data_IF_233042775268
#
_entry.id   IF_233042775268
#
_cell.length_a   1.000
_cell.length_b   1.000
_cell.length_c   1.000
_cell.angle_alpha   90.00
_cell.angle_beta   90.00
_cell.angle_gamma   90.00
#
_symmetry.space_group_name_H-M   'P 1'
#
loop_
_entity.id
_entity.type
_entity.pdbx_description
1 polymer ?
#
# COMPACT_ATOMS: atom_id res chain seq x y z
N UNK A 1 13.02 29.75 -6.81
CA UNK A 1 11.76 28.53 -6.68
C UNK A 1 12.68 27.48 -6.40
N UNK A 2 12.02 27.46 -4.94
CA UNK A 2 12.37 26.45 -3.95
C UNK A 2 11.58 25.32 -4.42
N UNK A 3 12.57 24.15 -5.31
CA UNK A 3 12.08 22.38 -5.15
C UNK A 3 11.87 21.93 -3.62
N UNK A 4 10.34 21.80 -3.58
CA UNK A 4 10.22 21.10 -2.03
C UNK A 4 10.52 19.37 -2.79
N UNK A 5 11.60 18.98 -2.17
CA UNK A 5 11.75 17.65 -2.26
C UNK A 5 10.63 17.14 -2.12
N UNK A 6 9.85 16.38 -2.73
CA UNK A 6 8.72 15.12 -2.28
C UNK A 6 9.77 14.20 -1.64
N UNK A 7 9.47 13.94 -0.31
CA UNK A 7 10.32 12.96 0.37
C UNK A 7 10.10 11.88 0.62
N UNK A 8 10.72 11.56 -0.34
CA UNK A 8 11.27 9.88 -1.52
C UNK A 8 10.68 9.01 -0.21
N UNK A 9 9.33 9.05 0.12
CA UNK A 9 9.36 7.82 0.73
C UNK A 9 9.92 6.16 0.25
N UNK A 10 11.30 6.03 0.70
CA UNK A 10 11.74 4.91 0.43
C UNK A 10 11.32 3.82 0.51
N UNK A 11 11.04 2.29 -0.54
CA UNK A 11 10.00 1.32 -0.41
C UNK A 11 10.54 0.69 0.72
N UNK A 12 9.88 0.18 1.60
CA UNK A 12 9.89 -0.68 2.84
C UNK A 12 10.40 -1.70 1.62
N UNK A 13 11.55 -1.86 2.82
CA UNK A 13 12.16 -2.99 2.40
C UNK A 13 11.45 -4.31 2.76
N UNK A 14 11.43 -5.23 2.13
CA UNK A 14 10.65 -6.57 2.31
C UNK A 14 10.82 -7.37 3.75
N UNK A 15 11.82 -7.51 3.92
CA UNK A 15 11.48 -7.61 5.67
C UNK A 15 10.69 -6.96 6.73
N UNK A 16 10.43 -5.85 6.82
CA UNK A 16 9.71 -4.55 7.28
C UNK A 16 8.39 -4.68 6.86
N UNK A 17 7.94 -4.88 5.59
CA UNK A 17 6.55 -5.21 5.23
C UNK A 17 6.11 -6.29 5.57
N UNK A 18 6.97 -7.78 5.57
CA UNK A 18 6.52 -9.06 6.13
C UNK A 18 5.88 -8.51 7.35
N UNK A 19 6.94 -8.32 8.50
CA UNK A 19 6.51 -8.29 10.13
C UNK A 19 5.80 -6.91 10.15
N UNK A 20 5.24 -6.33 9.04
CA UNK A 20 4.11 -5.34 9.08
C UNK A 20 2.88 -6.17 9.07
N UNK A 21 2.97 -6.89 7.44
CA UNK A 21 1.89 -7.76 7.47
C UNK A 21 1.40 -9.23 8.07
N UNK A 22 3.02 -9.61 9.56
CA UNK A 22 2.10 -10.66 9.94
C UNK A 22 2.45 -10.11 11.73
N UNK A 23 2.30 -9.07 11.54
CA UNK A 23 2.50 -9.02 13.47
C UNK A 23 1.83 -7.47 13.29
N UNK A 24 1.53 -6.78 12.65
CA UNK A 24 1.01 -5.28 12.63
C UNK A 24 -0.37 -5.16 12.24
N UNK A 25 -0.23 -5.60 10.95
CA UNK A 25 -2.18 -5.71 10.63
C UNK A 25 -3.04 -6.59 10.95
N UNK A 26 -2.66 -7.65 11.56
CA UNK A 26 -3.74 -8.54 11.94
C UNK A 26 -4.59 -8.04 13.65
N UNK A 27 -3.42 -7.22 14.07
CA UNK A 27 -3.85 -6.41 15.36
C UNK A 27 -4.77 -5.06 14.80
N UNK A 28 -4.41 -4.70 13.51
CA UNK A 28 -4.99 -3.10 13.49
C UNK A 28 -6.45 -3.25 12.34
N UNK A 29 -6.42 -3.90 12.01
CA UNK A 29 -7.14 -4.50 10.22
C UNK A 29 -8.77 -4.07 10.73
N UNK A 30 -9.32 -4.87 11.76
CA UNK A 30 -10.72 -4.39 11.65
C UNK A 30 -11.01 -2.28 11.82
N UNK A 31 -9.96 -1.71 12.21
CA UNK A 31 -9.80 -0.14 12.12
C UNK A 31 -9.70 -0.10 10.98
N UNK A 32 -9.41 -0.38 10.10
CA UNK A 32 -8.77 0.16 8.99
C UNK A 32 -9.91 0.56 8.02
N UNK A 33 -10.48 1.45 7.60
CA UNK A 33 -10.94 1.91 6.84
C UNK A 33 -10.48 2.33 5.65
N UNK A 34 -9.33 2.71 5.62
CA UNK A 34 -8.76 3.36 4.47
C UNK A 34 -7.32 3.01 4.08
N UNK A 35 -6.88 2.30 3.14
CA UNK A 35 -5.37 1.99 2.87
C UNK A 35 -4.58 2.70 1.50
N UNK A 36 -3.86 3.04 1.93
CA UNK A 36 -2.76 3.82 0.86
C UNK A 36 -1.94 3.01 0.27
N UNK A 37 -1.50 2.30 -0.61
CA UNK A 37 -0.42 1.11 -0.61
C UNK A 37 0.33 1.61 -1.61
N UNK A 38 1.76 0.83 -1.75
CA UNK A 38 2.81 1.11 -2.96
C UNK A 38 2.28 0.05 -4.02
N UNK A 39 2.40 -0.03 -5.27
CA UNK A 39 1.30 -1.05 -6.14
C UNK A 39 2.67 -2.28 -5.99
N UNK A 40 3.80 -2.15 -5.46
CA UNK A 40 4.69 -2.94 -5.52
C UNK A 40 4.45 -3.98 -4.29
N UNK A 41 3.81 -3.38 -3.40
CA UNK A 41 3.41 -3.96 -2.19
C UNK A 41 1.99 -4.27 -1.79
N UNK A 42 1.02 -3.95 -2.84
CA UNK A 42 0.03 -4.10 -2.92
C UNK A 42 -0.80 -5.49 -2.57
N UNK A 43 -0.13 -6.23 -3.28
CA UNK A 43 -0.71 -7.95 -2.75
C UNK A 43 -0.52 -8.88 -1.79
N UNK A 44 0.72 -8.25 -1.34
CA UNK A 44 1.30 -8.50 0.06
C UNK A 44 0.33 -8.28 1.21
N UNK A 45 0.25 -7.22 1.13
CA UNK A 45 -0.58 -6.62 2.58
C UNK A 45 -2.40 -6.60 2.14
N UNK A 46 -2.62 -6.76 0.86
CA UNK A 46 -4.15 -6.96 0.35
C UNK A 46 -4.77 -8.28 0.98
N UNK A 47 -3.50 -9.63 0.65
CA UNK A 47 -3.69 -10.69 1.03
C UNK A 47 -3.53 -11.39 2.48
N UNK A 48 -2.62 -10.25 3.44
CA UNK A 48 -2.43 -11.13 4.52
C UNK A 48 -3.17 -10.92 5.75
N UNK A 49 -4.59 -10.48 5.37
CA UNK A 49 -5.89 -10.49 6.41
C UNK A 49 -7.45 -9.70 5.75
N UNK A 50 -7.97 -9.75 6.30
CA UNK A 50 -9.66 -9.40 6.15
C UNK A 50 -10.13 -8.18 6.49
N UNK A 51 -10.22 -7.08 5.61
CA UNK A 51 -10.32 -5.32 6.36
C UNK A 51 -11.90 -5.16 6.19
N UNK A 52 -12.72 -6.14 7.61
CA UNK A 52 -14.14 -5.44 7.31
C UNK A 52 -14.60 -4.48 6.91
N UNK A 53 -14.17 -3.40 7.54
CA UNK A 53 -14.13 -1.71 7.45
C UNK A 53 -14.08 -1.43 6.72
N UNK A 54 -12.97 -1.89 5.29
CA UNK A 54 -12.10 -0.81 4.38
C UNK A 54 -13.71 -0.32 3.33
N UNK A 55 -13.45 0.73 3.42
CA UNK A 55 -14.06 1.43 2.30
C UNK A 55 -13.51 2.18 0.93
N UNK A 56 -11.97 2.27 1.89
CA UNK A 56 -11.70 2.81 -0.09
C UNK A 56 -10.08 2.78 -0.01
N UNK A 57 -9.35 2.29 -1.33
CA UNK A 57 -8.09 1.86 -1.74
C UNK A 57 -7.46 2.65 -2.53
N UNK A 58 -6.61 3.31 -2.23
CA UNK A 58 -5.66 3.87 -2.90
C UNK A 58 -4.08 3.91 -3.56
N UNK A 59 -3.86 3.51 -4.53
CA UNK A 59 -2.48 3.31 -5.15
C UNK A 59 -1.78 3.75 -5.13
N UNK A 60 -0.58 4.13 -5.14
CA UNK A 60 0.02 4.81 -5.52
C UNK A 60 1.66 4.59 -6.28
N UNK A 61 2.25 4.74 -7.07
CA UNK A 61 3.53 4.12 -7.63
C UNK A 61 2.90 2.93 -8.95
N UNK A 62 2.46 3.44 -9.25
CA UNK A 62 1.83 2.46 -10.22
C UNK A 62 2.23 2.94 -11.44
N UNK A 63 3.12 1.60 -12.13
CA UNK A 63 4.00 1.95 -13.41
C UNK A 63 2.82 2.55 -14.33
N UNK A 64 3.09 3.16 -15.55
CA UNK A 64 1.68 3.68 -16.37
C UNK A 64 1.29 2.64 -17.18
N UNK A 65 2.56 1.35 -17.54
CA UNK A 65 1.88 0.27 -18.75
C UNK A 65 0.52 -0.57 -17.77
N UNK A 66 1.09 -0.64 -16.63
CA UNK A 66 -0.11 -1.05 -15.54
C UNK A 66 -0.98 -0.56 -15.11
N UNK A 67 -1.41 0.64 -14.86
CA UNK A 67 -2.29 1.94 -15.43
C UNK A 67 -2.77 1.90 -16.72
N UNK A 68 -2.24 1.90 -17.30
CA UNK A 68 -3.22 1.90 -18.40
C UNK A 68 -4.09 0.78 -18.97
N UNK A 69 -3.37 -0.42 -18.42
CA UNK A 69 -4.30 -2.14 -17.98
C UNK A 69 -5.74 -2.38 -17.86
N UNK A 70 -5.54 -0.96 -16.76
CA UNK A 70 -6.92 -0.86 -15.97
C UNK A 70 -7.65 -0.28 -16.88
N UNK A 71 -7.96 0.19 -17.95
CA UNK A 71 -8.31 1.49 -18.60
C UNK A 71 -9.17 0.80 -20.11
N UNK A 72 -8.09 -0.43 -20.53
CA UNK A 72 -8.55 -1.42 -22.00
C UNK A 72 -9.36 -2.22 -21.39
#
# INVERSE_FOLDING_TARGET
MNHVSVDSIDPLSDRILDQFCLQILPAIHHNINWLNLESSSMKLILLATNYPNLYGLGLYDIEIETALSFFS
#
